data_IF_709479138156
#
_entry.id   IF_709479138156
#
_cell.length_a   1.000
_cell.length_b   1.000
_cell.length_c   1.000
_cell.angle_alpha   90.00
_cell.angle_beta   90.00
_cell.angle_gamma   90.00
#
_symmetry.space_group_name_H-M   'P 1'
#
loop_
_entity.id
_entity.type
_entity.pdbx_description
1 polymer ?
#
# COMPACT_ATOMS: atom_id res chain seq x y z
N UNK A 1 -1.42 -15.42 56.02
CA UNK A 1 -0.35 -14.73 55.27
C UNK A 1 -1.24 -15.08 54.15
N UNK A 2 -2.16 -13.99 52.99
CA UNK A 2 -3.03 -13.78 51.60
C UNK A 2 -1.67 -14.05 50.54
N UNK A 3 -1.50 -15.12 50.12
CA UNK A 3 -0.91 -14.88 48.72
C UNK A 3 -2.10 -14.62 47.45
N UNK A 4 -1.31 -13.04 47.03
CA UNK A 4 -2.08 -12.43 46.16
C UNK A 4 -1.46 -13.26 44.85
N UNK A 5 -2.69 -13.78 44.32
CA UNK A 5 -2.50 -14.23 42.72
C UNK A 5 -2.18 -12.90 41.56
N UNK A 6 -1.08 -13.07 41.12
CA UNK A 6 -0.53 -12.64 39.93
C UNK A 6 -1.44 -12.28 38.64
N UNK A 7 -2.11 -11.09 38.30
CA UNK A 7 -3.10 -10.90 37.22
C UNK A 7 -2.25 -11.44 35.78
N UNK A 8 -3.35 -12.67 34.99
CA UNK A 8 -3.22 -13.20 34.12
C UNK A 8 -3.19 -11.75 33.22
N UNK A 9 -2.06 -11.80 32.35
CA UNK A 9 -1.67 -11.08 31.11
C UNK A 9 -3.00 -11.84 30.10
N UNK A 10 -3.62 -10.85 29.53
CA UNK A 10 -4.69 -10.86 28.95
C UNK A 10 -3.91 -10.94 27.35
N UNK A 11 -4.01 -12.03 27.00
CA UNK A 11 -3.79 -12.04 25.25
C UNK A 11 -4.25 -11.18 24.55
N UNK A 12 -4.17 -10.01 24.09
CA UNK A 12 -5.03 -9.15 23.29
C UNK A 12 -5.37 -10.21 21.85
N UNK A 13 -6.57 -10.49 21.92
CA UNK A 13 -7.22 -11.13 20.61
C UNK A 13 -6.52 -10.70 19.52
N UNK A 14 -6.19 -11.43 18.58
CA UNK A 14 -5.54 -11.00 17.16
C UNK A 14 -6.06 -10.44 16.36
N UNK A 15 -6.34 -9.18 16.08
CA UNK A 15 -7.55 -8.23 15.24
C UNK A 15 -7.87 -8.99 13.96
N UNK A 16 -8.95 -8.92 13.65
CA UNK A 16 -9.57 -10.11 12.69
C UNK A 16 -9.01 -9.40 10.86
N UNK A 17 -8.49 -10.46 10.06
CA UNK A 17 -7.61 -9.97 8.53
C UNK A 17 -8.46 -9.39 8.00
N UNK A 18 -9.80 -10.09 7.86
CA UNK A 18 -10.93 -9.65 6.88
C UNK A 18 -12.30 -10.35 6.66
N UNK A 19 -13.40 -9.39 6.19
CA UNK A 19 -14.89 -9.88 6.47
C UNK A 19 -14.94 -11.37 6.16
N UNK A 20 -15.90 -12.04 6.96
CA UNK A 20 -16.46 -13.23 6.43
C UNK A 20 -16.75 -14.19 5.37
N UNK A 21 -16.24 -15.05 5.10
CA UNK A 21 -16.29 -15.74 3.61
C UNK A 21 -17.50 -16.30 3.14
N UNK A 22 -18.78 -16.60 3.80
CA UNK A 22 -20.07 -16.83 3.77
C UNK A 22 -20.78 -15.38 3.22
N UNK A 23 -20.39 -14.38 4.33
CA UNK A 23 -21.19 -12.84 4.15
C UNK A 23 -20.67 -12.30 2.35
N UNK A 24 -19.60 -12.36 2.10
CA UNK A 24 -18.86 -11.97 0.96
C UNK A 24 -19.20 -12.93 -0.50
N UNK A 25 -19.82 -14.14 0.20
CA UNK A 25 -20.22 -15.07 -0.90
C UNK A 25 -21.31 -14.39 -1.22
N UNK A 26 -22.61 -14.71 0.10
CA UNK A 26 -24.24 -14.17 -0.47
C UNK A 26 -24.04 -13.27 -0.87
N UNK A 27 -23.19 -11.89 -0.78
CA UNK A 27 -23.35 -10.85 -1.32
C UNK A 27 -22.93 -10.53 -2.84
N UNK A 28 -21.77 -11.37 -3.57
CA UNK A 28 -21.83 -11.89 -4.81
C UNK A 28 -22.95 -12.22 -4.97
N UNK A 29 -23.44 -13.30 -4.23
CA UNK A 29 -24.78 -14.21 -5.55
C UNK A 29 -25.67 -13.36 -5.01
N UNK A 30 -26.20 -12.23 -4.01
CA UNK A 30 -27.45 -12.20 -4.10
C UNK A 30 -27.95 -10.87 -5.73
N UNK A 31 -29.00 -11.54 -5.43
CA UNK A 31 -29.71 -11.42 -7.21
C UNK A 31 -29.94 -9.65 -7.24
N UNK A 32 -30.68 -8.75 -5.73
CA UNK A 32 -30.42 -7.55 -6.29
C UNK A 32 -29.62 -6.60 -4.99
N UNK A 33 -30.22 -5.08 -5.01
CA UNK A 33 -29.30 -4.72 -4.25
C UNK A 33 -29.93 -4.49 -3.08
N UNK A 34 -31.40 -5.09 -2.99
CA UNK A 34 -32.32 -5.44 -2.29
C UNK A 34 -31.65 -6.46 -0.94
N UNK A 35 -31.53 -7.30 -2.23
CA UNK A 35 -31.11 -8.50 -1.06
C UNK A 35 -29.63 -7.94 -0.32
N UNK A 36 -28.93 -7.33 -1.29
CA UNK A 36 -27.58 -7.22 -0.81
C UNK A 36 -27.41 -6.30 1.06
N UNK A 37 -28.63 -5.22 0.69
CA UNK A 37 -28.58 -4.14 1.89
C UNK A 37 -29.49 -4.97 3.21
N UNK A 38 -30.45 -6.11 3.09
CA UNK A 38 -30.75 -6.88 3.85
C UNK A 38 -29.53 -7.98 4.34
N UNK A 39 -28.61 -8.10 3.75
CA UNK A 39 -27.23 -9.06 4.12
C UNK A 39 -26.71 -8.04 4.72
N UNK A 40 -26.33 -6.54 4.94
CA UNK A 40 -25.61 -6.08 6.04
C UNK A 40 -27.00 -4.78 6.70
N UNK A 41 -27.46 -5.43 7.96
CA UNK A 41 -28.65 -5.14 8.58
C UNK A 41 -28.29 -3.53 8.86
N UNK A 42 -27.05 -3.40 9.36
CA UNK A 42 -27.16 -2.35 10.65
C UNK A 42 -26.53 -1.32 9.75
N UNK A 43 -27.12 0.05 9.97
CA UNK A 43 -26.43 1.42 9.32
C UNK A 43 -24.81 1.38 9.24
N UNK A 44 -24.18 1.06 10.88
CA UNK A 44 -22.66 1.19 10.45
C UNK A 44 -22.09 0.15 9.56
N UNK A 45 -22.46 -0.90 8.72
CA UNK A 45 -22.01 -1.78 7.70
C UNK A 45 -21.59 -1.03 6.80
N UNK A 46 -22.42 0.11 6.34
CA UNK A 46 -22.21 1.07 5.33
C UNK A 46 -21.21 2.54 5.94
N UNK A 47 -20.44 2.21 7.11
CA UNK A 47 -19.41 3.26 7.28
C UNK A 47 -17.99 2.58 7.38
N UNK A 48 -17.18 3.43 6.21
CA UNK A 48 -15.76 2.53 6.92
C UNK A 48 -15.17 3.78 7.64
N UNK A 49 -14.32 3.48 8.67
CA UNK A 49 -13.35 4.45 9.39
C UNK A 49 -12.08 3.74 9.29
N UNK A 50 -11.15 4.84 8.30
CA UNK A 50 -9.94 4.99 7.90
C UNK A 50 -9.03 5.12 8.96
N UNK A 51 -9.41 5.93 10.04
CA UNK A 51 -8.90 5.53 11.72
C UNK A 51 -8.68 4.69 12.23
N UNK A 52 -9.65 4.13 12.47
CA UNK A 52 -9.89 2.60 13.10
C UNK A 52 -10.48 1.60 11.86
N UNK A 53 -10.01 0.81 11.31
CA UNK A 53 -10.41 -0.08 9.99
C UNK A 53 -10.72 -1.12 10.97
N UNK A 54 -11.97 -1.75 10.15
CA UNK A 54 -12.39 -3.13 10.92
C UNK A 54 -11.35 -4.35 11.12
N UNK A 55 -10.46 -4.42 10.07
CA UNK A 55 -10.01 -5.47 9.25
C UNK A 55 -8.62 -4.91 9.23
N UNK A 56 -7.06 -5.71 9.79
CA UNK A 56 -5.86 -5.58 9.73
C UNK A 56 -5.47 -5.82 8.46
N UNK A 57 -5.68 -6.79 7.35
CA UNK A 57 -5.49 -6.30 5.96
C UNK A 57 -5.74 -5.78 5.08
N UNK A 58 -6.01 -4.81 5.66
CA UNK A 58 -6.79 -3.40 4.54
C UNK A 58 -5.25 -2.13 5.05
N UNK A 59 -4.35 -2.55 6.14
CA UNK A 59 -2.98 -2.01 6.64
C UNK A 59 -2.09 -2.51 6.21
N UNK A 60 -1.19 -1.35 5.30
CA UNK A 60 0.05 -1.55 4.75
C UNK A 60 1.01 -0.64 6.13
N UNK A 61 1.88 -1.09 6.26
CA UNK A 61 2.57 0.03 6.99
C UNK A 61 4.23 -0.46 6.15
N UNK A 62 4.96 0.92 6.24
CA UNK A 62 6.42 0.92 6.14
C UNK A 62 6.78 2.22 7.25
N UNK A 63 8.29 2.51 6.85
CA UNK A 63 8.86 3.31 7.81
C UNK A 63 8.57 4.56 7.22
N UNK A 64 8.21 4.71 5.81
CA UNK A 64 7.91 6.41 5.36
C UNK A 64 6.47 6.56 5.99
N UNK A 65 5.87 5.93 6.52
CA UNK A 65 3.88 5.96 6.52
C UNK A 65 3.41 4.73 6.70
N UNK A 66 1.92 4.45 6.38
CA UNK A 66 1.08 3.38 6.04
C UNK A 66 -0.08 3.80 5.13
N UNK A 67 -1.15 2.77 4.68
CA UNK A 67 -2.26 3.18 4.20
C UNK A 67 -3.15 2.38 4.47
N UNK A 68 -4.25 2.76 4.22
CA UNK A 68 -5.41 2.12 4.70
C UNK A 68 -6.11 1.72 3.34
N UNK A 69 -6.52 0.59 2.74
CA UNK A 69 -7.89 0.42 2.04
C UNK A 69 -9.02 -0.30 2.61
N UNK A 70 -9.79 0.24 1.90
CA UNK A 70 -10.91 -0.25 2.10
C UNK A 70 -11.78 -0.75 0.44
N UNK A 71 -11.73 -1.90 0.72
CA UNK A 71 -11.62 -3.11 -0.40
C UNK A 71 -12.97 -3.92 -0.26
N UNK A 72 -13.62 -4.54 -1.44
CA UNK A 72 -14.55 -5.73 -1.00
C UNK A 72 -14.32 -6.90 0.11
N UNK A 73 -12.41 -6.63 0.28
CA UNK A 73 -12.45 -8.05 1.79
C UNK A 73 -12.46 -7.19 3.13
N UNK A 74 -12.29 -5.76 3.00
CA UNK A 74 -11.89 -5.16 4.29
C UNK A 74 -13.38 -4.57 4.74
N UNK A 75 -14.28 -3.96 3.26
CA UNK A 75 -15.40 -2.97 3.56
C UNK A 75 -17.11 -4.07 2.34
N UNK A 76 -17.23 -4.85 2.75
CA UNK A 76 -18.39 -5.67 2.36
C UNK A 76 -19.12 -4.91 1.33
N UNK A 77 -19.89 -3.67 2.05
CA UNK A 77 -20.76 -3.05 1.35
C UNK A 77 -20.46 -2.44 0.17
N UNK A 78 -18.75 -2.64 -0.36
CA UNK A 78 -18.79 -2.41 -1.77
C UNK A 78 -19.07 -3.32 -2.90
N UNK A 79 -19.35 -4.43 -2.40
CA UNK A 79 -19.40 -5.58 -3.22
C UNK A 79 -20.75 -5.15 -4.23
N UNK A 80 -20.49 -5.48 -6.01
CA UNK A 80 -21.21 -4.66 -6.76
C UNK A 80 -21.74 -3.40 -6.73
N UNK A 81 -20.70 -2.38 -5.95
CA UNK A 81 -20.81 -1.31 -6.25
C UNK A 81 -19.63 -0.35 -7.50
N UNK A 82 -18.40 -1.47 -7.77
CA UNK A 82 -17.53 -0.92 -8.41
C UNK A 82 -16.47 -0.27 -8.48
N UNK A 83 -16.28 0.31 -7.01
CA UNK A 83 -15.66 1.19 -6.56
C UNK A 83 -14.42 0.71 -5.21
N UNK A 84 -13.60 1.31 -4.86
CA UNK A 84 -12.41 1.06 -3.75
C UNK A 84 -12.06 2.39 -3.93
N UNK A 85 -11.29 2.37 -2.19
CA UNK A 85 -10.97 3.21 -2.17
C UNK A 85 -9.31 3.09 -0.77
N UNK A 86 -8.22 3.93 -0.78
CA UNK A 86 -7.21 3.89 0.37
C UNK A 86 -6.80 5.25 0.08
N UNK A 87 -6.84 5.38 1.72
CA UNK A 87 -6.23 6.68 2.29
C UNK A 87 -4.37 6.19 2.46
N UNK A 88 -3.36 7.59 2.20
CA UNK A 88 -2.05 7.00 1.98
C UNK A 88 -1.89 7.97 3.08
N UNK A 89 -0.96 7.81 4.30
CA UNK A 89 -0.43 9.18 5.12
C UNK A 89 0.98 8.60 5.26
N UNK A 90 1.72 9.62 4.15
CA UNK A 90 3.44 9.48 4.03
C UNK A 90 3.86 10.63 5.34
N UNK A 91 4.85 9.81 6.12
CA UNK A 91 5.69 10.39 6.90
C UNK A 91 6.65 11.67 6.54
N UNK A 92 7.24 12.49 7.04
CA UNK A 92 8.14 13.67 6.18
C UNK A 92 8.99 12.27 5.73
N UNK A 93 9.65 13.18 4.45
CA UNK A 93 10.33 12.22 3.76
C UNK A 93 9.82 10.40 2.89
N UNK A 94 8.00 10.19 3.45
CA UNK A 94 7.76 9.55 3.04
C UNK A 94 8.14 8.97 1.35
N UNK A 95 7.98 8.02 1.15
CA UNK A 95 8.10 7.49 -0.33
C UNK A 95 7.00 6.05 -0.52
N UNK A 96 5.54 6.25 -1.50
CA UNK A 96 5.06 5.10 -1.77
C UNK A 96 5.56 5.12 -2.83
N UNK A 97 6.35 3.18 -2.93
CA UNK A 97 7.32 3.33 -3.67
C UNK A 97 6.86 2.77 -5.15
N UNK A 98 7.75 2.83 -6.27
CA UNK A 98 7.16 2.47 -7.70
C UNK A 98 5.91 1.06 -7.32
N UNK A 99 4.76 1.48 -7.89
CA UNK A 99 4.03 0.36 -7.98
C UNK A 99 2.51 0.31 -9.14
N UNK A 100 1.90 -0.56 -9.16
CA UNK A 100 0.88 -1.10 -10.30
C UNK A 100 -0.57 -1.70 -9.30
N UNK A 101 -1.81 -0.74 -9.77
CA UNK A 101 -3.02 -1.52 -9.87
C UNK A 101 -3.87 -2.28 -10.90
N UNK A 102 -3.74 -3.79 -10.97
CA UNK A 102 -3.59 -4.41 -11.99
C UNK A 102 -5.24 -4.30 -12.63
N UNK A 103 -6.31 -4.35 -11.99
CA UNK A 103 -7.15 -3.88 -11.92
C UNK A 103 -8.23 -2.36 -12.17
N UNK A 104 -7.38 -1.56 -11.78
CA UNK A 104 -7.71 -0.26 -12.05
C UNK A 104 -7.39 0.87 -11.99
N UNK A 105 -7.88 1.88 -12.86
CA UNK A 105 -7.06 3.33 -12.64
C UNK A 105 -7.60 3.47 -10.97
N UNK A 106 -6.48 4.79 -10.82
CA UNK A 106 -6.08 5.47 -9.91
C UNK A 106 -6.45 7.23 -9.84
N UNK A 107 -7.71 7.69 -9.14
CA UNK A 107 -7.24 9.14 -8.89
C UNK A 107 -7.01 9.43 -7.58
N UNK A 108 -5.78 10.04 -7.80
CA UNK A 108 -5.21 10.65 -6.29
C UNK A 108 -4.93 11.64 -6.34
N UNK A 109 -5.53 12.14 -4.83
CA UNK A 109 -5.86 13.73 -4.52
C UNK A 109 -5.33 13.97 -2.89
N UNK A 110 -4.64 15.15 -3.03
CA UNK A 110 -3.79 15.20 -2.15
C UNK A 110 -4.88 16.14 -0.57
N UNK A 111 -5.04 16.01 0.29
CA UNK A 111 -5.75 16.21 1.39
C UNK A 111 -4.99 17.48 2.64
N UNK A 112 -3.53 16.91 2.69
CA UNK A 112 -2.52 17.43 3.33
C UNK A 112 -1.23 17.27 3.36
N UNK A 113 -0.62 18.27 3.36
CA UNK A 113 0.35 18.63 3.05
C UNK A 113 1.00 18.71 0.86
N UNK A 114 1.75 17.81 0.94
CA UNK A 114 2.28 18.02 -0.99
C UNK A 114 2.92 16.69 -0.91
N UNK A 115 2.55 16.35 -2.56
CA UNK A 115 3.11 15.75 -3.10
C UNK A 115 3.89 15.57 -4.22
N UNK A 116 5.04 14.81 -4.58
CA UNK A 116 5.39 14.99 -5.72
C UNK A 116 5.28 13.12 -6.35
N UNK A 117 4.52 13.46 -6.96
CA UNK A 117 4.32 12.22 -7.74
C UNK A 117 4.64 11.63 -9.29
N UNK A 118 4.80 10.78 -10.11
CA UNK A 118 5.89 10.21 -11.49
C UNK A 118 5.32 8.95 -11.63
N UNK A 119 4.84 8.98 -13.32
CA UNK A 119 4.12 7.86 -13.61
C UNK A 119 4.59 7.42 -15.00
N UNK A 120 4.85 5.84 -15.07
CA UNK A 120 5.36 5.26 -16.57
C UNK A 120 4.46 4.66 -17.02
N UNK A 121 3.53 4.73 -18.16
CA UNK A 121 2.65 3.89 -18.86
C UNK A 121 3.68 2.84 -19.59
N UNK A 122 3.47 2.55 -21.16
CA UNK A 122 3.96 1.50 -21.89
C UNK A 122 4.98 2.19 -22.12
N UNK A 123 5.98 0.87 -23.15
CA UNK A 123 7.29 1.59 -24.10
C UNK A 123 6.67 2.32 -24.89
N UNK A 124 7.86 3.30 -24.92
CA UNK A 124 8.16 4.80 -25.77
C UNK A 124 7.25 5.68 -25.41
N UNK A 125 6.36 5.18 -23.85
CA UNK A 125 5.41 6.43 -23.39
C UNK A 125 6.72 7.34 -22.91
N UNK A 126 6.35 8.78 -22.34
CA UNK A 126 7.29 9.73 -21.62
C UNK A 126 6.71 9.46 -20.36
N UNK A 127 7.71 9.60 -19.40
CA UNK A 127 7.45 9.77 -18.08
C UNK A 127 6.72 11.39 -17.66
N UNK A 128 5.71 11.23 -16.57
CA UNK A 128 4.81 12.19 -16.46
C UNK A 128 5.94 12.22 -14.38
N UNK A 129 5.53 13.46 -14.78
CA UNK A 129 6.12 14.16 -13.35
C UNK A 129 5.21 15.26 -12.60
N UNK A 130 4.58 15.42 -11.30
CA UNK A 130 4.05 16.26 -11.09
C UNK A 130 4.56 16.85 -9.43
N UNK A 131 3.96 18.04 -9.19
CA UNK A 131 3.60 18.55 -7.86
C UNK A 131 2.66 18.77 -8.17
N UNK A 132 1.88 18.52 -6.54
CA UNK A 132 0.62 17.89 -6.24
C UNK A 132 0.97 19.31 -5.01
N UNK A 133 -0.09 19.79 -4.61
CA UNK A 133 -0.38 21.16 -3.45
C UNK A 133 -1.79 20.08 -3.10
N UNK A 134 -1.83 20.68 -1.86
CA UNK A 134 -3.39 20.12 -1.11
C UNK A 134 -4.35 20.64 -1.91
N UNK A 135 -5.26 19.70 -1.97
CA UNK A 135 -6.24 19.82 -3.27
C UNK A 135 -6.31 19.54 -4.71
N UNK A 136 -4.93 19.26 -5.20
CA UNK A 136 -5.11 19.61 -6.58
C UNK A 136 -4.77 17.42 -6.66
N UNK A 137 -5.07 16.95 -7.55
CA UNK A 137 -5.59 15.81 -7.80
C UNK A 137 -4.23 15.63 -9.34
N UNK A 138 -4.41 13.87 -9.22
CA UNK A 138 -3.61 13.73 -10.55
C UNK A 138 -4.04 12.45 -10.96
N UNK A 139 -4.11 11.79 -11.81
CA UNK A 139 -4.88 10.49 -12.37
C UNK A 139 -3.76 8.90 -12.67
N UNK A 140 -3.96 8.21 -12.43
CA UNK A 140 -2.39 6.98 -12.94
C UNK A 140 -3.62 6.13 -13.61
N UNK A 141 -3.62 5.94 -14.64
CA UNK A 141 -4.24 5.04 -15.62
C UNK A 141 -4.10 3.58 -15.42
N UNK A 142 -4.77 2.59 -15.99
CA UNK A 142 -4.54 0.97 -15.37
C UNK A 142 -3.38 0.98 -15.68
N UNK A 143 -2.47 0.43 -15.11
CA UNK A 143 -1.57 -0.83 -15.07
C UNK A 143 -0.36 0.34 -14.81
N UNK A 144 -0.50 1.30 -14.87
CA UNK A 144 0.63 2.23 -15.00
C UNK A 144 1.31 2.29 -13.55
N UNK A 145 2.81 2.07 -13.87
CA UNK A 145 3.86 2.29 -13.22
C UNK A 145 3.45 3.50 -12.71
N UNK A 146 3.54 3.72 -11.22
CA UNK A 146 3.43 5.11 -10.76
C UNK A 146 4.02 4.95 -8.95
N UNK A 147 4.72 6.66 -8.43
CA UNK A 147 4.97 6.60 -7.52
C UNK A 147 4.63 8.01 -6.67
N UNK A 148 4.40 7.73 -5.58
CA UNK A 148 4.14 9.33 -4.28
C UNK A 148 5.36 9.68 -3.64
N UNK A 149 6.03 10.56 -3.60
CA UNK A 149 7.12 10.82 -2.58
C UNK A 149 6.28 12.47 -1.84
N UNK A 150 6.85 12.49 -0.58
CA UNK A 150 6.56 13.42 0.35
C UNK A 150 8.05 13.78 0.44
N UNK A 151 8.17 15.49 -0.40
CA UNK A 151 9.40 15.96 -0.64
C UNK A 151 9.72 16.98 0.95
N UNK A 152 8.56 16.69 1.81
CA UNK A 152 8.90 17.93 3.30
C UNK A 152 9.01 17.18 3.88
N UNK A 153 9.23 17.89 5.42
CA UNK A 153 9.81 17.67 6.65
C UNK A 153 8.30 17.07 7.48
N UNK A 154 7.30 17.59 7.46
CA UNK A 154 5.93 17.11 7.78
C UNK A 154 5.35 16.05 6.92
N UNK A 155 4.15 15.57 7.49
CA UNK A 155 3.58 14.65 7.32
C UNK A 155 2.56 14.97 5.90
N UNK A 156 1.90 14.36 4.86
CA UNK A 156 1.26 14.13 3.89
C UNK A 156 0.31 13.38 4.12
N UNK A 157 -0.93 13.28 3.47
CA UNK A 157 -2.11 12.62 3.48
C UNK A 157 -2.79 12.47 1.64
N UNK A 158 -3.41 11.42 1.14
CA UNK A 158 -3.73 11.62 0.09
C UNK A 158 -4.71 10.75 0.35
N UNK A 159 -5.36 10.91 -0.46
CA UNK A 159 -7.05 9.98 -1.23
C UNK A 159 -6.78 9.37 -2.12
N UNK A 160 -6.91 8.05 -2.64
CA UNK A 160 -6.71 7.35 -3.93
C UNK A 160 -7.87 6.50 -4.24
N UNK A 161 -8.95 6.76 -4.77
CA UNK A 161 -10.05 6.35 -5.60
C UNK A 161 -10.15 5.68 -6.61
N UNK A 162 -10.58 4.50 -7.03
CA UNK A 162 -10.45 2.96 -7.90
C UNK A 162 -11.82 2.90 -8.27
N UNK A 163 -11.24 2.90 -9.38
CA UNK A 163 -12.95 2.26 -10.58
C UNK A 163 -12.84 0.30 -10.35
N UNK A 164 -12.50 -0.35 -9.59
CA UNK A 164 -12.51 -1.35 -9.03
C UNK A 164 -12.77 -1.60 -7.27
N UNK A 165 -13.67 -3.05 -7.11
CA UNK A 165 -13.69 -2.72 -5.63
C UNK A 165 -12.53 -4.02 -4.93
N UNK A 166 -11.85 -4.44 -6.21
CA UNK A 166 -10.32 -4.88 -5.72
C UNK A 166 -9.64 -4.33 -6.97
N UNK A 167 -9.21 -3.29 -6.78
CA UNK A 167 -7.55 -2.24 -7.22
C UNK A 167 -6.52 -3.44 -7.24
N UNK A 168 -6.48 -3.98 -6.17
CA UNK A 168 -5.34 -4.98 -6.37
C UNK A 168 -3.85 -3.75 -5.89
N UNK A 169 -2.73 -4.24 -6.22
CA UNK A 169 -1.46 -3.67 -5.53
C UNK A 169 -0.18 -4.68 -5.58
N UNK A 170 0.79 -3.92 -7.09
CA UNK A 170 1.57 -4.99 -7.02
C UNK A 170 3.26 -3.94 -6.73
N UNK A 171 4.26 -3.89 -6.03
CA UNK A 171 5.18 -3.79 -5.70
C UNK A 171 6.35 -3.91 -6.96
N UNK A 172 6.77 -2.83 -7.83
CA UNK A 172 7.18 -3.11 -8.73
C UNK A 172 8.99 -3.83 -8.35
N UNK A 173 9.17 -3.28 -7.56
CA UNK A 173 10.64 -3.92 -7.08
C UNK A 173 10.49 -5.40 -6.57
N UNK A 174 9.51 -5.66 -5.49
CA UNK A 174 9.48 -6.65 -4.93
C UNK A 174 8.93 -7.62 -5.98
N UNK A 175 8.05 -7.30 -6.72
CA UNK A 175 7.82 -8.45 -7.74
C UNK A 175 8.52 -8.86 -8.53
N UNK A 176 9.10 -7.90 -9.17
CA UNK A 176 10.28 -7.82 -10.36
C UNK A 176 11.61 -8.96 -9.72
N UNK A 177 11.83 -8.46 -8.32
CA UNK A 177 12.84 -9.39 -7.77
C UNK A 177 12.38 -10.93 -6.80
N UNK A 178 10.77 -11.06 -7.01
CA UNK A 178 10.29 -12.07 -6.69
C UNK A 178 10.76 -12.97 -7.69
N UNK A 179 11.02 -13.02 -9.24
CA UNK A 179 10.81 -13.82 -10.21
C UNK A 179 12.03 -14.84 -9.91
N UNK A 180 12.24 -15.66 -10.81
CA UNK A 180 13.28 -17.33 -10.51
C UNK A 180 14.42 -15.95 -11.34
N UNK A 181 15.82 -16.28 -10.19
CA UNK A 181 17.13 -15.59 -10.19
C UNK A 181 17.48 -15.42 -11.12
N UNK A 182 17.52 -16.73 -12.47
CA UNK A 182 18.08 -16.64 -13.79
C UNK A 182 17.23 -15.62 -14.72
N UNK A 183 16.26 -15.11 -14.51
CA UNK A 183 15.58 -14.31 -14.97
C UNK A 183 15.75 -12.81 -14.51
N UNK A 184 15.93 -12.95 -13.49
CA UNK A 184 15.83 -11.61 -13.16
C UNK A 184 17.57 -11.34 -13.49
N UNK A 185 18.68 -12.12 -13.73
CA UNK A 185 19.55 -11.77 -14.26
C UNK A 185 19.80 -11.71 -15.59
N UNK A 186 18.88 -12.50 -16.50
CA UNK A 186 18.63 -12.12 -17.70
C UNK A 186 18.38 -10.90 -18.35
N UNK A 187 17.42 -10.51 -17.72
CA UNK A 187 16.33 -9.17 -17.36
C UNK A 187 17.65 -7.41 -17.19
N UNK A 188 18.74 -8.25 -16.35
CA UNK A 188 19.59 -6.83 -15.84
C UNK A 188 20.64 -7.18 -16.92
N UNK A 189 20.46 -8.37 -17.77
CA UNK A 189 21.79 -7.94 -18.98
C UNK A 189 22.94 -8.73 -17.50
N UNK A 190 23.08 -9.47 -16.83
CA UNK A 190 23.97 -9.61 -16.07
C UNK A 190 24.70 -11.28 -16.30
N UNK A 191 23.75 -11.88 -17.02
CA UNK A 191 24.23 -13.10 -17.03
C UNK A 191 25.18 -12.82 -17.90
N UNK A 192 26.76 -13.38 -17.51
CA UNK A 192 27.39 -12.43 -18.19
C UNK A 192 28.33 -11.66 -17.87
N UNK A 193 27.86 -10.30 -17.05
CA UNK A 193 28.25 -9.42 -16.76
C UNK A 193 29.50 -9.62 -15.65
N UNK A 194 30.22 -8.76 -15.29
CA UNK A 194 30.74 -8.68 -14.20
C UNK A 194 30.44 -7.76 -12.69
N UNK A 195 28.53 -8.44 -12.92
CA UNK A 195 27.54 -7.94 -11.96
C UNK A 195 27.85 -9.64 -11.00
N UNK A 196 28.22 -9.89 -9.73
CA UNK A 196 28.50 -10.46 -9.45
C UNK A 196 26.54 -11.28 -9.10
N UNK A 197 26.54 -12.22 -9.02
CA UNK A 197 24.89 -13.06 -8.84
C UNK A 197 24.55 -12.45 -7.32
N UNK A 198 25.77 -12.46 -6.59
CA UNK A 198 25.78 -11.70 -5.36
C UNK A 198 25.17 -10.69 -5.22
N UNK A 199 25.51 -9.70 -5.97
CA UNK A 199 25.40 -8.17 -5.95
C UNK A 199 23.43 -8.17 -6.10
N UNK A 200 22.96 -8.86 -6.81
CA UNK A 200 21.69 -9.27 -6.82
C UNK A 200 20.98 -9.30 -5.90
N UNK A 201 21.18 -10.53 -5.35
CA UNK A 201 20.65 -11.19 -3.78
C UNK A 201 20.94 -10.41 -3.32
N UNK A 202 22.32 -10.01 -3.22
CA UNK A 202 22.87 -8.28 -1.45
C UNK A 202 21.44 -7.06 -2.31
N UNK A 203 20.97 -7.19 -2.94
CA UNK A 203 19.82 -5.80 -3.17
C UNK A 203 18.58 -6.23 -3.23
N UNK A 204 18.04 -7.54 -3.35
CA UNK A 204 16.70 -7.90 -3.06
C UNK A 204 16.37 -7.44 -1.35
N UNK A 205 17.57 -7.78 -0.38
CA UNK A 205 17.20 -7.84 0.96
C UNK A 205 17.25 -6.46 1.08
N UNK A 206 17.86 -5.28 0.70
CA UNK A 206 17.40 -3.75 0.62
C UNK A 206 15.87 -3.24 0.23
N UNK A 207 14.91 -4.07 -0.45
CA UNK A 207 13.88 -3.33 -0.96
C UNK A 207 12.86 -3.18 0.14
N UNK A 208 12.27 -1.92 0.12
CA UNK A 208 11.43 -1.99 1.02
C UNK A 208 9.93 -2.46 0.88
N UNK A 209 9.22 -2.60 1.95
CA UNK A 209 7.57 -2.57 1.63
C UNK A 209 7.18 -1.52 1.84
N UNK A 210 6.09 -1.46 0.26
CA UNK A 210 5.37 -0.59 -0.03
C UNK A 210 5.69 1.16 0.58
N UNK A 211 6.43 1.20 1.88
CA UNK A 211 6.08 2.94 2.09
C UNK A 211 7.44 3.04 2.56
N UNK A 212 8.77 3.31 1.90
CA UNK A 212 9.78 3.56 2.32
C UNK A 212 10.50 4.77 2.68
N UNK A 213 10.97 4.78 3.63
CA UNK A 213 11.70 6.27 4.26
C UNK A 213 12.67 6.65 3.07
N UNK A 214 12.40 7.69 2.57
CA UNK A 214 13.11 8.74 2.15
C UNK A 214 14.13 9.22 1.00
N UNK A 215 14.16 10.10 -0.30
CA UNK A 215 15.72 10.22 -0.99
C UNK A 215 16.28 10.81 -0.22
N UNK A 216 17.52 10.40 -0.33
CA UNK A 216 19.14 10.95 0.43
C UNK A 216 18.66 12.43 1.01
N UNK A 217 18.77 13.32 -0.27
CA UNK A 217 18.51 14.41 -0.19
C UNK A 217 17.42 15.01 0.93
N UNK A 218 16.48 14.78 0.54
CA UNK A 218 15.32 14.95 1.91
C UNK A 218 15.86 14.19 3.28
N UNK A 219 16.42 13.34 3.32
CA UNK A 219 16.29 12.99 4.94
C UNK A 219 18.03 13.91 5.41
N UNK A 220 18.29 14.51 4.47
CA UNK A 220 19.49 14.82 5.20
C UNK A 220 18.40 16.73 5.19
N UNK A 221 18.09 16.85 4.39
CA UNK A 221 17.09 18.24 4.97
C UNK A 221 15.82 18.50 6.10
N UNK A 222 16.03 17.16 6.39
CA UNK A 222 15.22 17.13 7.63
C UNK A 222 15.53 16.38 8.81
N UNK A 223 16.94 16.16 8.75
CA UNK A 223 17.49 15.83 9.83
C UNK A 223 16.98 13.98 10.60
N UNK A 224 16.69 13.48 9.45
CA UNK A 224 16.18 12.21 9.66
C UNK A 224 17.50 11.10 9.09
N UNK A 225 17.73 9.81 9.91
CA UNK A 225 18.24 9.01 9.77
C UNK A 225 18.03 7.72 8.91
N UNK A 226 18.39 7.39 7.97
CA UNK A 226 18.18 6.49 7.12
C UNK A 226 18.12 5.14 8.09
N UNK A 227 17.29 4.32 8.02
CA UNK A 227 16.93 3.48 9.24
C UNK A 227 18.35 2.21 8.73
N UNK A 228 18.80 1.87 10.08
CA UNK A 228 20.16 1.37 10.31
C UNK A 228 20.10 0.12 9.11
N UNK A 229 21.29 -0.46 8.34
CA UNK A 229 21.59 -1.28 7.93
C UNK A 229 20.76 -2.45 8.37
N UNK A 230 19.83 -3.22 7.66
CA UNK A 230 19.34 -4.47 8.06
C UNK A 230 20.57 -5.54 8.15
N UNK A 231 21.14 -5.77 9.69
CA UNK A 231 21.64 -6.52 9.99
C UNK A 231 21.06 -8.13 9.80
N UNK A 232 22.25 -8.93 8.39
CA UNK A 232 21.98 -10.43 7.78
C UNK A 232 22.01 -11.50 8.84
N UNK A 233 22.88 -11.01 9.57
CA UNK A 233 22.97 -12.29 10.86
C UNK A 233 21.89 -12.85 11.84
N UNK A 234 20.61 -12.37 11.46
CA UNK A 234 19.71 -12.40 12.64
C UNK A 234 18.55 -12.93 11.99
N UNK A 235 18.29 -13.88 11.50
CA UNK A 235 17.53 -15.51 11.30
C UNK A 235 18.15 -16.54 10.31
#
# INVERSE_FOLDING_TARGET
MVAAAAPLLEKKAKKIERADINLIRDLITAPTMVDRINLLPKNSDFVFKFTDPPFTSGISKGHGGHSVSANRATFPALIGSGVSMTLGFLDGCGFNTPHTHPRAAEMNIIVEGRLKTQFIMENGARAVYNSLNRYDMTIFPPGAMHAEFNPDCTPATFVAGFGDEDHGVQQTAETFFGLKKSMVDATLGISGATISGKDVDTFRDFIPKNIALGVDRCLKKCGLKRNVKRDLERW
#
